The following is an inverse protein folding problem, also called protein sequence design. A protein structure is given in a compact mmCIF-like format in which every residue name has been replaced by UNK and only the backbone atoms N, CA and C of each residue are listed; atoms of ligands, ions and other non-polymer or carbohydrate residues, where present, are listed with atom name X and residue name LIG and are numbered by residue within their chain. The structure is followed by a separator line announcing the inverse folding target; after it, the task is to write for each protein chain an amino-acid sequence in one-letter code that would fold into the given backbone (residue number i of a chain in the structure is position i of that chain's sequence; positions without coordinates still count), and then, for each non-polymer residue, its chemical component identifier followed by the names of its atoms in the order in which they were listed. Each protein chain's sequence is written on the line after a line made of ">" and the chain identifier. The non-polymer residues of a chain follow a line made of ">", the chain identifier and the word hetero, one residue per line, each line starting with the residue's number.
data_IF_727383759804
#
_entry.id   IF_727383759804
#
_cell.length_a   1.000
_cell.length_b   1.000
_cell.length_c   1.000
_cell.angle_alpha   90.00
_cell.angle_beta   90.00
_cell.angle_gamma   90.00
#
_symmetry.space_group_name_H-M   'P 1'
#
loop_
_entity.id
_entity.type
_entity.pdbx_description
1 polymer ?
#
# COMPACT_ATOMS: atom_id res chain seq x y z
N UNK A 1 -9.37 -4.98 34.36
CA UNK A 1 -9.73 -3.45 34.00
C UNK A 1 -10.81 -3.44 33.24
N UNK A 2 -11.60 -2.88 33.17
CA UNK A 2 -12.78 -2.74 31.86
C UNK A 2 -11.30 -1.96 30.78
N UNK A 3 -11.95 -2.03 29.38
CA UNK A 3 -11.69 -1.38 28.28
C UNK A 3 -11.90 0.01 28.45
N UNK A 4 -11.44 0.93 29.12
CA UNK A 4 -11.85 2.41 29.39
C UNK A 4 -10.58 3.19 28.89
N UNK A 5 -11.03 4.68 28.76
CA UNK A 5 -10.38 5.21 28.61
C UNK A 5 -9.00 5.68 28.98
N UNK A 6 -8.93 5.52 30.25
CA UNK A 6 -7.31 5.18 31.08
C UNK A 6 -6.62 4.13 30.37
N UNK A 7 -7.34 2.81 30.30
CA UNK A 7 -6.24 1.68 29.04
C UNK A 7 -5.90 2.41 28.03
N UNK A 8 -6.76 2.88 26.95
CA UNK A 8 -6.11 3.41 25.96
C UNK A 8 -5.30 4.71 25.84
N UNK A 9 -5.54 5.27 26.78
CA UNK A 9 -4.45 6.58 26.69
C UNK A 9 -3.00 5.81 27.29
N UNK A 10 -2.89 5.08 27.84
CA UNK A 10 -1.87 4.41 28.63
C UNK A 10 -1.68 3.48 27.28
N UNK A 11 -2.53 2.59 26.81
CA UNK A 11 -1.78 1.46 25.68
C UNK A 11 -1.14 2.36 24.51
N UNK A 12 -1.74 3.65 23.94
CA UNK A 12 -1.34 4.39 23.09
C UNK A 12 -0.12 5.04 23.63
N UNK A 13 0.62 5.59 24.34
CA UNK A 13 1.76 5.93 24.79
C UNK A 13 2.53 5.30 24.73
N UNK A 14 2.39 3.81 25.59
CA UNK A 14 3.35 2.76 25.52
C UNK A 14 3.74 2.04 24.20
N UNK A 15 2.47 1.89 23.00
CA UNK A 15 2.77 1.95 21.54
C UNK A 15 3.53 2.88 21.00
N UNK A 16 3.47 4.02 21.28
CA UNK A 16 4.77 5.36 21.21
C UNK A 16 5.92 5.19 21.44
N UNK A 17 6.11 4.72 22.49
CA UNK A 17 7.08 4.90 23.34
C UNK A 17 8.09 3.33 23.11
N UNK A 18 7.47 2.01 23.30
CA UNK A 18 7.96 0.90 23.52
C UNK A 18 6.74 -0.45 23.02
N UNK A 19 6.91 -0.77 22.16
CA UNK A 19 5.76 -2.01 21.53
C UNK A 19 5.70 -2.68 22.91
N UNK A 20 6.68 -3.63 23.10
CA UNK A 20 6.81 -4.33 24.37
C UNK A 20 6.09 -4.01 25.42
N UNK A 21 6.83 -3.21 26.01
CA UNK A 21 5.66 -2.35 27.00
C UNK A 21 4.13 -2.73 26.97
N UNK A 22 3.70 -2.01 25.68
CA UNK A 22 2.50 -1.84 25.43
C UNK A 22 1.90 -3.38 25.16
N UNK A 23 3.11 -4.43 24.80
CA UNK A 23 2.24 -5.65 24.89
C UNK A 23 2.24 -6.32 26.31
N UNK A 24 3.15 -6.27 27.11
CA UNK A 24 3.49 -6.20 28.25
C UNK A 24 2.24 -6.08 29.56
N UNK A 25 1.86 -4.55 28.87
CA UNK A 25 0.67 -4.00 30.07
C UNK A 25 -0.45 -4.49 29.18
N UNK A 26 -0.47 -5.26 28.06
CA UNK A 26 -2.17 -5.54 27.60
C UNK A 26 -2.26 -7.07 28.18
N UNK A 27 -1.22 -7.93 28.16
CA UNK A 27 -1.13 -9.16 28.71
C UNK A 27 -1.43 -9.22 30.27
N UNK A 28 -0.64 -8.36 30.96
CA UNK A 28 -1.36 -8.33 32.62
C UNK A 28 -2.54 -7.54 32.19
N UNK A 29 -3.03 -6.85 31.91
CA UNK A 29 -4.81 -6.32 32.16
C UNK A 29 -5.72 -7.62 31.90
N UNK A 30 -5.23 -8.24 30.53
CA UNK A 30 -5.81 -9.78 30.27
C UNK A 30 -5.77 -10.87 31.24
N UNK A 31 -4.85 -10.72 32.14
CA UNK A 31 -4.57 -11.58 33.31
C UNK A 31 -5.32 -11.40 34.48
N UNK A 32 -5.30 -10.00 34.65
CA UNK A 32 -6.03 -9.97 35.76
C UNK A 32 -7.75 -9.41 35.59
N UNK A 33 -8.16 -9.18 34.25
CA UNK A 33 -9.74 -9.02 34.41
C UNK A 33 -10.45 -9.98 32.97
N UNK A 34 -9.56 -11.42 32.52
CA UNK A 34 -10.01 -12.56 31.83
C UNK A 34 -10.99 -11.07 30.66
N UNK A 35 -10.58 -10.50 30.36
CA UNK A 35 -11.99 -9.81 29.30
C UNK A 35 -11.07 -10.17 27.83
N UNK A 36 -11.84 -10.43 27.26
CA UNK A 36 -11.52 -10.89 25.57
C UNK A 36 -11.04 -9.73 24.60
N UNK A 37 -11.59 -8.40 24.89
CA UNK A 37 -11.20 -7.63 24.10
C UNK A 37 -9.55 -7.35 24.29
N UNK A 38 -8.88 -7.26 25.00
CA UNK A 38 -7.24 -7.36 25.49
C UNK A 38 -6.63 -8.14 24.35
N UNK A 39 -7.57 -9.14 23.40
CA UNK A 39 -6.64 -10.04 22.62
C UNK A 39 -6.25 -9.40 21.65
N UNK A 40 -7.16 -8.21 21.26
CA UNK A 40 -7.17 -7.44 19.65
C UNK A 40 -5.94 -6.70 20.14
N UNK A 41 -5.97 -5.87 21.18
CA UNK A 41 -4.97 -4.96 21.46
C UNK A 41 -3.29 -5.64 21.95
N UNK A 42 -3.73 -7.28 22.14
CA UNK A 42 -2.24 -8.02 22.44
C UNK A 42 -1.85 -8.20 20.96
N UNK A 43 -2.80 -8.40 19.75
CA UNK A 43 -2.64 -8.88 18.30
C UNK A 43 -1.79 -7.74 17.91
N UNK A 44 -2.69 -6.54 17.79
CA UNK A 44 -2.02 -5.12 17.43
C UNK A 44 -0.60 -4.88 17.92
N UNK A 45 -0.04 -4.84 18.85
CA UNK A 45 1.21 -5.08 19.31
C UNK A 45 1.91 -5.83 18.31
N UNK A 46 1.87 -7.64 18.49
CA UNK A 46 2.46 -8.23 17.42
C UNK A 46 2.56 -8.16 16.13
N UNK A 47 1.69 -7.58 15.72
CA UNK A 47 1.18 -6.42 14.21
C UNK A 47 2.43 -5.33 13.73
N UNK A 48 2.38 -5.00 14.88
CA UNK A 48 3.88 -3.84 15.09
C UNK A 48 4.74 -4.17 15.35
N UNK A 49 5.28 -5.39 15.73
CA UNK A 49 6.49 -6.25 15.62
C UNK A 49 6.56 -7.30 14.69
N UNK A 50 6.17 -6.98 13.72
CA UNK A 50 5.67 -8.30 12.27
C UNK A 50 6.07 -9.67 12.67
N UNK A 51 5.43 -10.09 13.94
CA UNK A 51 4.85 -11.19 14.12
C UNK A 51 3.36 -11.74 14.19
N UNK A 52 3.22 -11.48 12.92
CA UNK A 52 1.91 -12.08 12.54
C UNK A 52 0.90 -13.25 12.64
N UNK A 53 1.96 -14.18 12.93
CA UNK A 53 1.50 -15.46 13.05
C UNK A 53 1.21 -15.62 14.47
N UNK A 54 1.86 -14.91 15.37
CA UNK A 54 0.94 -14.36 16.97
C UNK A 54 -0.45 -13.95 16.67
N UNK A 55 0.01 -12.37 16.24
CA UNK A 55 -1.06 -11.48 15.86
C UNK A 55 -2.64 -12.10 15.81
N UNK A 56 -2.40 -13.37 14.28
CA UNK A 56 -3.54 -14.39 14.17
C UNK A 56 -4.22 -15.17 15.22
N UNK A 57 -3.28 -15.45 16.17
CA UNK A 57 -3.43 -16.66 17.20
C UNK A 57 -4.15 -15.82 17.96
N UNK A 58 -3.72 -14.68 18.69
CA UNK A 58 -4.31 -13.56 19.49
C UNK A 58 -5.78 -12.94 19.26
N UNK A 59 -5.94 -12.71 18.28
CA UNK A 59 -7.54 -12.24 17.61
C UNK A 59 -8.19 -13.30 17.35
N UNK A 60 -7.73 -14.44 17.08
CA UNK A 60 -8.56 -16.02 16.74
C UNK A 60 -9.36 -16.14 18.50
N UNK A 61 -8.09 -15.89 19.36
CA UNK A 61 -8.93 -15.79 20.78
C UNK A 61 -9.21 -15.28 21.10
N UNK A 62 -9.42 -13.78 20.97
CA UNK A 62 -10.57 -12.70 21.18
C UNK A 62 -11.72 -12.88 20.09
N UNK A 63 -11.75 -13.30 19.52
CA UNK A 63 -12.94 -13.60 18.59
C UNK A 63 -13.56 -14.71 19.22
N UNK A 64 -12.96 -16.41 19.01
CA UNK A 64 -13.67 -17.53 20.06
C UNK A 64 -14.17 -17.05 21.14
N UNK A 65 -13.68 -16.04 22.26
CA UNK A 65 -13.93 -15.99 23.40
C UNK A 65 -14.92 -14.65 23.51
N UNK A 66 -15.33 -14.21 22.29
CA UNK A 66 -16.98 -13.25 22.16
C UNK A 66 -16.38 -11.88 22.65
N UNK A 67 -15.60 -11.03 22.02
CA UNK A 67 -14.86 -9.88 22.42
C UNK A 67 -15.77 -9.21 21.88
N UNK A 68 -16.37 -8.00 22.41
CA UNK A 68 -17.28 -6.99 22.28
C UNK A 68 -16.79 -5.71 21.10
N UNK A 69 -15.71 -6.07 20.79
CA UNK A 69 -15.04 -5.70 19.91
C UNK A 69 -14.68 -6.03 18.38
N UNK A 70 -15.55 -6.94 18.38
CA UNK A 70 -15.40 -8.01 16.92
C UNK A 70 -15.25 -7.46 15.55
N UNK A 71 -15.57 -6.15 15.35
CA UNK A 71 -15.31 -5.72 13.87
C UNK A 71 -13.81 -4.91 13.71
N UNK A 72 -13.02 -4.22 14.67
CA UNK A 72 -12.14 -4.00 14.70
C UNK A 72 -10.76 -5.19 15.01
N UNK A 73 -11.37 -6.16 15.92
CA UNK A 73 -10.65 -7.93 15.92
C UNK A 73 -10.72 -8.67 14.40
N UNK A 74 -11.75 -8.23 14.13
CA UNK A 74 -11.75 -9.10 12.28
C UNK A 74 -10.95 -8.04 11.03
N UNK A 75 -10.65 -6.75 11.57
CA UNK A 75 -9.99 -5.98 10.89
C UNK A 75 -8.36 -6.11 11.05
N UNK A 76 -8.21 -6.68 12.11
CA UNK A 76 -6.24 -6.60 12.44
C UNK A 76 -6.34 -8.17 11.97
N UNK A 77 -7.13 -9.03 12.16
CA UNK A 77 -6.62 -10.43 11.56
C UNK A 77 -7.09 -10.55 10.13
N UNK A 78 -7.86 -9.51 9.62
CA UNK A 78 -7.75 -9.49 7.76
C UNK A 78 -6.12 -9.29 7.32
N UNK A 79 -6.03 -8.11 7.84
CA UNK A 79 -4.44 -7.64 7.74
C UNK A 79 -3.58 -8.51 8.04
N UNK A 80 -3.16 -9.12 9.14
CA UNK A 80 -2.35 -9.99 9.54
C UNK A 80 -2.28 -11.05 8.81
N UNK A 81 -3.41 -11.95 8.41
CA UNK A 81 -3.59 -12.65 6.96
C UNK A 81 -2.90 -12.44 5.53
N UNK A 82 -2.86 -10.67 5.60
CA UNK A 82 -2.74 -10.28 4.31
C UNK A 82 -1.25 -10.15 3.95
N UNK A 83 -0.34 -9.85 5.79
CA UNK A 83 1.07 -9.73 5.20
C UNK A 83 1.84 -11.46 5.53
N UNK A 84 0.83 -11.68 5.54
CA UNK A 84 1.64 -13.47 5.79
C UNK A 84 1.18 -14.01 4.61
N UNK A 85 1.14 -13.13 3.71
CA UNK A 85 0.84 -13.64 2.32
C UNK A 85 -0.53 -14.48 1.71
N UNK A 86 -1.51 -14.57 2.65
CA UNK A 86 -2.36 -15.52 3.12
C UNK A 86 -4.12 -15.10 2.66
N UNK A 87 -3.65 -14.28 1.12
CA UNK A 87 -4.35 -13.59 0.25
C UNK A 87 -5.90 -14.11 0.62
N UNK A 88 -6.29 -15.24 0.23
CA UNK A 88 -7.70 -16.41 -0.10
C UNK A 88 -8.36 -15.87 1.77
N UNK A 89 -7.76 -16.13 2.55
CA UNK A 89 -7.96 -15.91 4.28
C UNK A 89 -8.28 -14.25 4.39
N UNK A 90 -7.36 -13.51 4.09
CA UNK A 90 -7.60 -12.31 4.08
C UNK A 90 -8.93 -12.02 3.27
N UNK A 91 -9.08 -12.09 2.03
CA UNK A 91 -10.69 -11.96 1.32
C UNK A 91 -11.63 -12.16 2.25
N UNK A 92 -11.42 -13.45 2.58
CA UNK A 92 -13.10 -14.09 3.31
C UNK A 92 -13.43 -13.12 4.64
N UNK A 93 -12.38 -12.77 5.17
CA UNK A 93 -12.66 -12.01 6.36
C UNK A 93 -13.21 -10.49 6.01
N UNK A 94 -12.18 -9.87 4.98
CA UNK A 94 -12.56 -8.04 4.34
C UNK A 94 -14.20 -8.35 3.76
N UNK A 95 -14.73 -9.82 3.33
CA UNK A 95 -16.00 -9.49 2.10
C UNK A 95 -16.67 -9.85 3.58
N UNK A 96 -16.82 -10.32 4.78
CA UNK A 96 -17.44 -10.36 6.10
C UNK A 96 -17.81 -8.63 6.29
N UNK A 97 -16.79 -7.79 6.35
CA UNK A 97 -16.58 -6.41 6.98
C UNK A 97 -16.93 -5.77 5.96
N UNK A 98 -17.30 -6.08 5.06
CA UNK A 98 -17.60 -4.97 3.63
C UNK A 98 -19.31 -5.34 3.34
N UNK A 99 -19.78 -6.73 4.12
CA UNK A 99 -21.59 -6.61 4.60
C UNK A 99 -21.80 -5.86 5.47
N UNK A 100 -20.89 -5.47 6.86
CA UNK A 100 -21.06 -4.88 7.68
C UNK A 100 -21.25 -3.68 7.44
N UNK A 101 -20.05 -2.92 6.66
CA UNK A 101 -19.98 -1.71 6.47
C UNK A 101 -19.46 -1.43 4.97
N UNK A 102 -20.87 -1.65 4.04
CA UNK A 102 -20.33 -1.26 2.77
C UNK A 102 -19.31 -0.22 1.69
N UNK A 103 -19.46 0.69 2.57
CA UNK A 103 -18.94 1.57 2.09
C UNK A 103 -17.40 2.66 2.65
N UNK A 104 -17.27 1.02 3.71
CA UNK A 104 -15.69 1.58 3.90
C UNK A 104 -14.30 1.78 3.57
N UNK A 105 -14.03 2.83 3.35
CA UNK A 105 -12.25 2.87 2.30
C UNK A 105 -11.57 2.21 2.85
N UNK A 106 -11.35 1.39 4.32
CA UNK A 106 -10.26 1.02 4.71
C UNK A 106 -10.78 -0.72 4.21
N UNK A 107 -12.40 -0.79 4.11
CA UNK A 107 -12.11 -2.20 3.76
C UNK A 107 -12.31 -2.68 2.09
N UNK A 108 -12.75 -1.87 1.66
CA UNK A 108 -12.60 -1.61 0.09
C UNK A 108 -11.28 -1.63 -0.17
N UNK A 109 -10.21 -0.85 0.41
CA UNK A 109 -8.71 -0.26 0.09
C UNK A 109 -8.56 -1.99 -0.12
N UNK A 110 -8.12 -2.78 1.40
CA UNK A 110 -7.72 -4.19 1.40
C UNK A 110 -8.29 -5.28 0.40
N UNK A 111 -9.86 -5.00 0.10
CA UNK A 111 -10.41 -5.86 -0.95
C UNK A 111 -9.81 -5.84 -2.47
N UNK A 112 -9.39 -4.72 -2.89
CA UNK A 112 -8.73 -3.97 -3.99
C UNK A 112 -7.07 -4.75 -4.10
N UNK A 113 -6.66 -4.68 -3.01
CA UNK A 113 -5.09 -5.11 -3.05
C UNK A 113 -4.86 -6.26 -3.18
N UNK A 114 -5.72 -7.24 -2.16
CA UNK A 114 -5.72 -8.30 -1.97
C UNK A 114 -6.48 -8.78 -3.38
N UNK A 115 -7.23 -8.61 -4.12
CA UNK A 115 -7.95 -9.37 -5.47
C UNK A 115 -6.36 -8.87 -6.72
N UNK A 116 -5.86 -7.79 -6.07
CA UNK A 116 -4.64 -8.14 -7.36
C UNK A 116 -3.61 -9.14 -7.11
N UNK A 117 -3.26 -9.41 -5.44
CA UNK A 117 -2.26 -10.23 -5.77
C UNK A 117 -2.98 -11.66 -5.68
N UNK A 118 -4.76 -11.93 -6.21
CA UNK A 118 -5.43 -13.16 -6.07
C UNK A 118 -5.88 -12.95 -7.85
N UNK A 119 -5.16 -11.94 -8.29
CA UNK A 119 -5.27 -11.50 -10.04
C UNK A 119 -6.94 -11.65 -10.46
N UNK A 120 -7.67 -10.94 -9.22
CA UNK A 120 -9.03 -10.24 -9.65
C UNK A 120 -9.11 -9.20 -9.98
N UNK A 121 -8.88 -8.80 -11.32
CA UNK A 121 -8.47 -7.66 -11.11
C UNK A 121 -9.75 -6.70 -11.53
N UNK A 122 -10.72 -7.27 -12.35
CA UNK A 122 -12.08 -6.54 -12.70
C UNK A 122 -12.76 -6.63 -11.81
N UNK A 123 -12.16 -7.31 -10.70
CA UNK A 123 -13.32 -7.73 -9.32
C UNK A 123 -12.73 -6.57 -8.52
N UNK A 124 -11.31 -6.28 -8.59
CA UNK A 124 -10.91 -5.27 -7.74
C UNK A 124 -11.19 -3.81 -8.47
N UNK A 125 -10.95 -3.62 -9.73
CA UNK A 125 -11.90 -2.10 -10.47
C UNK A 125 -13.39 -1.83 -9.60
N UNK A 126 -13.95 -2.98 -9.85
CA UNK A 126 -15.28 -2.71 -9.53
C UNK A 126 -15.82 -2.41 -8.04
N UNK A 127 -14.73 -3.19 -7.25
CA UNK A 127 -14.59 -2.35 -6.07
C UNK A 127 -14.57 -0.97 -5.51
N UNK A 128 -13.54 -0.44 -6.58
CA UNK A 128 -12.95 0.94 -6.48
C UNK A 128 -14.12 1.88 -6.68
N UNK A 129 -14.69 1.06 -8.04
CA UNK A 129 -15.80 2.21 -9.00
C UNK A 129 -17.01 2.20 -8.20
N UNK A 130 -17.44 1.27 -7.42
CA UNK A 130 -18.35 1.29 -6.55
C UNK A 130 -18.83 2.27 -5.07
N UNK A 131 -17.25 1.92 -4.58
CA UNK A 131 -16.80 3.24 -3.34
C UNK A 131 -16.81 4.55 -4.06
N UNK A 132 -16.04 4.64 -5.20
CA UNK A 132 -16.27 6.22 -5.58
C UNK A 132 -17.97 6.67 -6.15
N UNK A 133 -18.43 5.49 -6.32
CA UNK A 133 -20.05 6.17 -6.57
C UNK A 133 -21.25 5.81 -4.99
N UNK A 134 -20.34 6.01 -4.40
CA UNK A 134 -20.87 6.04 -3.24
C UNK A 134 -21.12 7.26 -2.06
N UNK A 135 -20.47 8.58 -2.84
CA UNK A 135 -20.21 9.87 -2.21
C UNK A 135 -20.09 10.22 -0.51
N UNK A 136 -19.15 9.30 -0.20
CA UNK A 136 -18.45 8.58 1.35
C UNK A 136 -17.63 9.28 1.39
N UNK A 137 -16.82 8.86 0.17
CA UNK A 137 -14.75 9.61 0.43
C UNK A 137 -15.43 10.89 0.85
N UNK A 138 -13.41 11.36 0.98
CA UNK A 138 -13.07 12.64 0.93
C UNK A 138 -12.21 12.67 -0.37
N UNK A 139 -11.76 13.57 -0.41
CA UNK A 139 -10.59 13.84 -1.41
C UNK A 139 -9.51 12.99 -1.62
N UNK A 140 -8.68 13.04 -0.40
CA UNK A 140 -7.80 12.08 -0.36
C UNK A 140 -8.15 10.55 -0.69
N UNK A 141 -9.06 9.72 -0.10
CA UNK A 141 -9.43 8.47 -0.23
C UNK A 141 -10.03 8.12 -1.70
N UNK A 142 -10.58 9.33 -2.59
CA UNK A 142 -11.08 9.34 -3.49
C UNK A 142 -9.98 9.12 -4.61
N UNK A 143 -8.84 10.18 -4.12
CA UNK A 143 -7.68 10.41 -5.27
C UNK A 143 -6.59 9.06 -5.10
N UNK A 144 -6.81 8.33 -3.55
CA UNK A 144 -6.24 6.95 -3.92
C UNK A 144 -6.56 6.10 -4.24
N UNK A 145 -8.17 6.04 -4.52
CA UNK A 145 -8.52 4.43 -5.36
C UNK A 145 -8.72 5.31 -6.67
N UNK A 146 -8.49 6.04 -7.14
CA UNK A 146 -8.96 6.87 -8.57
C UNK A 146 -6.84 6.19 -9.10
N UNK A 147 -6.36 6.05 -8.57
CA UNK A 147 -4.88 5.96 -8.45
C UNK A 147 -4.48 4.43 -8.51
N UNK A 148 -5.35 3.78 -7.75
CA UNK A 148 -4.83 2.30 -7.51
C UNK A 148 -5.84 1.82 -9.02
N UNK A 149 -6.74 2.25 -8.89
CA UNK A 149 -7.24 1.55 -10.74
C UNK A 149 -6.77 1.99 -11.85
N UNK A 150 -5.68 3.29 -11.73
CA UNK A 150 -5.12 3.32 -13.23
C UNK A 150 -3.90 2.47 -13.15
N UNK A 151 -3.09 2.24 -11.75
CA UNK A 151 -2.43 1.13 -11.74
C UNK A 151 -2.67 -0.15 -12.26
N UNK A 152 -3.82 -0.35 -12.20
CA UNK A 152 -4.78 -2.00 -12.58
C UNK A 152 -5.03 -1.98 -13.78
N UNK A 153 -5.32 -0.44 -14.68
CA UNK A 153 -5.45 -0.36 -15.99
C UNK A 153 -3.89 -0.49 -16.63
N UNK A 154 -2.70 0.47 -15.95
CA UNK A 154 -1.73 0.32 -16.48
C UNK A 154 -0.76 -1.17 -16.82
N UNK A 155 -0.64 -2.29 -15.52
CA UNK A 155 -0.16 -3.47 -15.21
C UNK A 155 -0.71 -4.42 -15.77
N UNK A 156 -2.22 -4.61 -15.52
CA UNK A 156 -2.67 -5.82 -15.65
C UNK A 156 -3.85 -5.70 -16.57
N UNK A 157 -4.14 -4.36 -16.87
CA UNK A 157 -5.68 -4.67 -18.65
C UNK A 157 -4.34 -4.26 -19.05
N UNK A 158 -4.46 -4.85 -20.42
CA UNK A 158 -4.35 -4.50 -21.82
C UNK A 158 -5.06 -3.15 -22.58
N UNK A 159 -5.28 -2.36 -21.58
CA UNK A 159 -6.10 -1.10 -21.56
C UNK A 159 -5.68 0.40 -21.07
N UNK A 160 -3.78 0.65 -21.46
CA UNK A 160 -3.31 0.90 -20.56
C UNK A 160 -3.68 2.80 -20.32
N UNK A 161 -4.12 3.02 -21.85
CA UNK A 161 -5.01 4.20 -22.35
C UNK A 161 -5.68 4.88 -20.83
N UNK A 162 -6.51 3.58 -20.45
CA UNK A 162 -7.66 4.04 -19.55
C UNK A 162 -6.62 3.93 -17.90
N UNK A 163 -5.22 4.13 -17.90
CA UNK A 163 -5.26 4.21 -16.93
C UNK A 163 -4.90 6.00 -16.53
N UNK A 164 -4.29 6.80 -17.48
CA UNK A 164 -4.11 8.02 -18.11
C UNK A 164 -5.61 8.75 -17.59
N UNK A 165 -6.61 8.42 -18.39
CA UNK A 165 -7.49 8.98 -17.92
C UNK A 165 -8.07 8.58 -15.78
N UNK A 166 -7.43 7.96 -15.28
CA UNK A 166 -7.92 7.69 -13.95
C UNK A 166 -6.65 8.73 -13.04
N UNK A 167 -5.19 8.38 -13.78
CA UNK A 167 -4.36 9.38 -13.09
C UNK A 167 -4.86 10.79 -13.33
N UNK A 168 -5.29 11.22 -14.44
CA UNK A 168 -5.76 12.73 -14.61
C UNK A 168 -6.69 13.29 -13.36
N UNK A 169 -7.74 11.88 -12.99
CA UNK A 169 -8.93 12.30 -12.41
C UNK A 169 -8.04 12.81 -11.06
N UNK A 170 -7.36 12.00 -10.12
CA UNK A 170 -6.34 11.86 -9.28
C UNK A 170 -5.64 13.41 -8.78
N UNK A 171 -5.08 13.55 -9.98
CA UNK A 171 -4.26 14.74 -10.08
C UNK A 171 -5.16 16.03 -10.20
N UNK A 172 -6.74 15.97 -10.82
CA UNK A 172 -7.08 16.81 -10.71
C UNK A 172 -7.75 17.39 -8.98
N UNK A 173 -8.06 16.76 -8.20
CA UNK A 173 -8.34 16.18 -6.87
C UNK A 173 -7.02 17.25 -6.43
N UNK A 174 -5.68 16.34 -6.09
CA UNK A 174 -4.45 16.55 -5.22
C UNK A 174 -3.62 16.13 -6.85
N UNK A 175 -2.77 18.12 -6.91
CA UNK A 175 -1.85 18.19 -8.21
C UNK A 175 -0.28 17.28 -7.59
N UNK A 176 -0.07 16.97 -6.18
CA UNK A 176 1.18 17.07 -5.35
C UNK A 176 0.75 14.94 -5.26
N UNK A 177 0.10 14.25 -6.48
CA UNK A 177 0.06 12.82 -5.99
C UNK A 177 1.55 12.21 -7.07
N UNK A 178 2.50 12.38 -6.48
CA UNK A 178 3.96 11.50 -6.99
C UNK A 178 3.53 10.12 -7.72
N UNK A 179 2.87 8.98 -7.14
CA UNK A 179 2.44 7.84 -7.42
C UNK A 179 1.56 8.08 -9.07
N UNK A 180 0.98 8.87 -9.54
CA UNK A 180 -0.04 9.36 -10.37
C UNK A 180 1.35 9.31 -11.63
N UNK A 181 1.93 10.76 -11.01
CA UNK A 181 3.27 11.07 -11.95
C UNK A 181 4.08 9.93 -12.31
N UNK A 182 4.12 8.97 -11.48
CA UNK A 182 5.20 7.86 -11.74
C UNK A 182 4.26 6.56 -12.85
N UNK A 183 3.01 6.76 -12.01
CA UNK A 183 2.11 5.59 -13.47
C UNK A 183 1.61 6.50 -15.13
N UNK A 184 2.05 7.85 -14.84
CA UNK A 184 2.04 8.27 -16.32
C UNK A 184 3.26 8.35 -17.01
N UNK A 185 4.39 8.67 -16.46
CA UNK A 185 5.94 8.60 -16.42
C UNK A 185 5.93 6.76 -17.34
N UNK A 186 5.50 6.34 -16.75
CA UNK A 186 5.49 4.46 -17.32
C UNK A 186 4.68 4.43 -18.23
N UNK A 187 3.02 5.22 -18.59
CA UNK A 187 2.50 4.78 -19.25
C UNK A 187 3.27 5.65 -20.47
N UNK A 188 3.63 6.77 -21.20
CA UNK A 188 4.51 7.66 -22.12
C UNK A 188 5.99 6.75 -22.22
N UNK A 189 6.69 6.26 -21.26
CA UNK A 189 7.75 5.50 -21.65
C UNK A 189 7.30 3.66 -22.70
N UNK A 190 6.31 3.11 -22.39
CA UNK A 190 6.01 2.21 -22.53
C UNK A 190 5.30 2.22 -24.04
N UNK A 191 5.06 3.61 -24.46
CA UNK A 191 4.61 4.12 -25.72
C UNK A 191 5.14 4.97 -26.49
N UNK A 192 7.04 4.80 -25.83
CA UNK A 192 7.87 6.12 -26.22
C UNK A 192 7.59 6.77 -26.83
N UNK A 193 6.59 7.34 -25.86
CA UNK A 193 6.65 8.88 -25.43
C UNK A 193 7.91 9.75 -24.27
N UNK A 194 9.52 9.32 -24.55
CA UNK A 194 10.33 9.30 -23.49
C UNK A 194 10.15 10.82 -22.82
N UNK A 195 9.99 11.98 -23.86
CA UNK A 195 10.09 13.47 -23.25
C UNK A 195 8.69 13.52 -22.19
N UNK A 196 8.08 12.72 -22.88
CA UNK A 196 6.58 13.30 -21.91
C UNK A 196 7.17 12.51 -20.51
N UNK A 197 7.22 10.69 -20.55
CA UNK A 197 7.45 10.08 -19.52
C UNK A 197 8.85 10.91 -18.81
N UNK A 198 9.47 11.40 -18.93
CA UNK A 198 10.56 11.98 -18.13
C UNK A 198 10.02 13.36 -17.45
N UNK A 199 9.35 14.29 -18.42
CA UNK A 199 8.66 15.50 -17.43
C UNK A 199 7.80 14.48 -16.21
N UNK A 200 7.13 13.67 -16.70
CA UNK A 200 6.28 13.05 -15.61
C UNK A 200 7.33 11.90 -14.29
N UNK A 201 8.51 11.29 -14.75
CA UNK A 201 9.31 10.94 -13.55
C UNK A 201 9.63 12.00 -12.87
N UNK A 202 10.25 13.02 -13.49
CA UNK A 202 10.84 14.21 -12.82
C UNK A 202 9.96 14.67 -11.82
N UNK A 203 8.54 15.01 -12.53
CA UNK A 203 7.93 15.78 -11.29
C UNK A 203 7.33 14.84 -9.86
N UNK A 204 7.42 13.61 -10.36
CA UNK A 204 7.18 12.73 -8.93
C UNK A 204 8.91 12.70 -8.13
N UNK A 205 9.69 13.00 -8.61
CA UNK A 205 11.09 13.27 -8.06
C UNK A 205 10.91 14.05 -6.86
N UNK A 206 10.25 16.00 -7.82
CA UNK A 206 10.20 16.87 -7.16
C UNK A 206 9.50 16.87 -5.88
N UNK A 207 8.48 16.23 -5.98
CA UNK A 207 7.59 15.39 -5.29
C UNK A 207 7.87 14.47 -4.13
N UNK A 208 9.38 14.36 -3.94
CA UNK A 208 9.90 13.44 -3.07
C UNK A 208 9.13 11.45 -3.25
N UNK A 209 9.17 11.41 -3.97
CA UNK A 209 8.10 10.58 -5.14
C UNK A 209 9.42 9.70 -5.38
N UNK A 210 10.36 9.59 -5.56
CA UNK A 210 12.17 9.61 -6.30
C UNK A 210 12.19 8.11 -5.81
N UNK A 211 11.68 7.16 -6.04
CA UNK A 211 12.04 4.86 -5.80
C UNK A 211 13.52 5.00 -6.77
N UNK A 212 14.12 3.84 -6.46
CA UNK A 212 15.10 3.88 -7.43
C UNK A 212 14.37 2.90 -8.84
N UNK A 213 13.81 2.74 -8.54
CA UNK A 213 12.72 2.32 -10.23
C UNK A 213 12.53 4.03 -10.89
N UNK A 214 11.97 4.99 -10.32
CA UNK A 214 11.47 5.81 -10.79
C UNK A 214 13.54 6.41 -11.37
N UNK A 215 14.23 6.56 -10.48
CA UNK A 215 15.90 7.01 -11.29
C UNK A 215 16.13 6.57 -12.11
N UNK A 216 15.77 4.64 -12.68
CA UNK A 216 16.24 3.97 -13.28
C UNK A 216 15.41 4.34 -14.72
N UNK A 217 13.96 4.89 -14.42
CA UNK A 217 13.17 5.04 -15.20
C UNK A 217 13.44 6.58 -16.09
N UNK A 218 14.18 7.31 -15.42
CA UNK A 218 14.44 8.76 -15.84
C UNK A 218 15.74 8.60 -16.58
N UNK A 219 16.78 7.59 -16.13
CA UNK A 219 17.94 6.95 -17.27
C UNK A 219 17.28 6.19 -18.48
N UNK A 220 16.56 5.88 -18.18
CA UNK A 220 16.33 4.77 -19.51
C UNK A 220 15.44 6.05 -20.26
N UNK A 221 14.95 6.83 -20.51
CA UNK A 221 14.48 7.68 -20.47
C UNK A 221 15.41 9.15 -21.76
N UNK A 222 16.61 8.93 -20.90
CA UNK A 222 17.76 9.95 -21.31
C UNK A 222 18.33 8.81 -22.46
N UNK A 223 19.03 7.67 -22.17
CA UNK A 223 19.31 6.57 -23.07
C UNK A 223 18.82 6.63 -24.51
N UNK A 224 17.16 6.56 -24.25
CA UNK A 224 16.05 6.30 -25.38
C UNK A 224 16.36 7.25 -26.30
N UNK A 225 16.64 8.96 -25.74
CA UNK A 225 16.91 10.24 -26.41
C UNK A 225 18.35 9.97 -26.66
N UNK A 226 18.98 9.69 -26.61
CA UNK A 226 20.34 9.66 -26.86
C UNK A 226 21.29 10.63 -26.49
N UNK A 227 20.89 11.11 -24.87
CA UNK A 227 21.31 12.27 -23.58
C UNK A 227 22.15 11.11 -22.90
N UNK A 228 23.10 10.45 -23.56
CA UNK A 228 24.05 9.49 -22.62
C UNK A 228 24.77 9.68 -21.02
N UNK A 229 24.94 11.01 -21.19
CA UNK A 229 25.14 11.37 -20.26
C UNK A 229 24.41 11.49 -19.48
N UNK A 230 23.50 12.34 -19.19
CA UNK A 230 22.40 12.41 -18.24
C UNK A 230 22.14 10.95 -17.75
N UNK A 231 22.18 10.13 -19.10
CA UNK A 231 21.40 9.02 -18.55
C UNK A 231 22.45 7.85 -17.69
N UNK A 232 23.87 8.38 -17.87
CA UNK A 232 24.88 7.78 -16.86
C UNK A 232 25.07 8.17 -15.20
N UNK A 233 24.70 10.01 -15.44
CA UNK A 233 24.67 10.44 -14.16
C UNK A 233 23.37 9.91 -13.40
N UNK A 234 22.16 9.56 -13.77
CA UNK A 234 20.85 8.71 -13.55
C UNK A 234 21.18 7.21 -12.95
N UNK A 235 21.67 6.77 -13.96
CA UNK A 235 22.58 5.33 -13.29
C UNK A 235 23.09 5.09 -12.57
N UNK A 236 24.11 5.74 -12.28
CA UNK A 236 25.33 6.07 -10.97
C UNK A 236 24.46 6.10 -10.38
N UNK A 237 23.14 7.11 -9.69
CA UNK A 237 22.48 7.09 -8.45
C UNK A 237 21.95 6.12 -8.22
N UNK A 238 21.25 5.27 -9.20
CA UNK A 238 20.94 3.70 -8.96
C UNK A 238 21.65 2.47 -8.66
N UNK A 239 22.70 2.80 -9.40
CA UNK A 239 24.09 1.81 -9.19
C UNK A 239 24.61 1.74 -7.49
N UNK A 240 24.77 2.77 -6.48
CA UNK A 240 25.08 3.07 -5.40
C UNK A 240 24.24 3.19 -4.64
N UNK A 241 23.06 2.93 -4.54
CA UNK A 241 21.72 2.41 -4.10
C UNK A 241 21.82 1.17 -4.15
N UNK A 242 22.01 0.15 -5.12
CA UNK A 242 22.38 -1.31 -5.53
C UNK A 242 23.29 -1.67 -6.49
N UNK A 243 24.46 -1.86 -5.73
CA UNK A 243 25.24 -2.19 -6.63
C UNK A 243 25.56 -3.72 -7.34
N UNK A 244 24.76 -4.42 -6.79
CA UNK A 244 24.77 -5.70 -7.03
C UNK A 244 23.74 -6.23 -8.31
N UNK A 245 22.93 -5.11 -8.78
CA UNK A 245 22.36 -5.24 -9.75
C UNK A 245 23.00 -5.26 -11.19
N UNK A 246 22.79 -6.28 -11.85
CA UNK A 246 23.30 -6.50 -13.03
C UNK A 246 22.95 -5.72 -13.95
N UNK A 247 21.36 -5.60 -14.08
CA UNK A 247 20.67 -4.64 -14.89
C UNK A 247 21.23 -3.37 -14.78
N UNK A 248 21.54 -2.89 -13.77
CA UNK A 248 22.44 -1.10 -13.65
C UNK A 248 23.72 -1.60 -14.10
N UNK A 249 24.28 -2.31 -14.02
CA UNK A 249 25.80 -2.96 -14.72
C UNK A 249 25.68 -3.05 -15.68
N UNK A 250 25.16 -3.72 -16.56
CA UNK A 250 24.68 -3.97 -18.29
C UNK A 250 24.74 -2.45 -18.73
N UNK A 251 23.37 -1.59 -18.07
CA UNK A 251 23.01 -0.22 -19.09
C UNK A 251 24.18 0.71 -19.28
N UNK A 252 25.28 0.89 -18.18
CA UNK A 252 26.10 1.66 -18.02
C UNK A 252 27.16 1.10 -18.75
N UNK A 253 27.64 0.26 -18.94
CA UNK A 253 28.53 -0.33 -20.00
C UNK A 253 28.29 -0.55 -21.49
N UNK A 254 26.60 -0.45 -21.81
CA UNK A 254 25.95 -0.40 -22.87
C UNK A 254 26.47 1.27 -23.18
N UNK A 255 26.43 2.04 -21.99
CA UNK A 255 26.59 3.25 -22.89
C UNK A 255 27.59 3.87 -23.07
N UNK A 256 28.77 3.32 -22.16
CA UNK A 256 30.18 3.78 -21.87
C UNK A 256 30.90 3.36 -23.26
N UNK A 257 30.45 2.05 -23.87
CA UNK A 257 30.59 1.84 -25.30
C UNK A 257 30.27 2.46 -26.61
N UNK A 258 29.29 3.39 -26.34
CA UNK A 258 28.22 4.00 -27.68
C UNK A 258 29.59 5.45 -28.03
#
# INVERSE_FOLDING_TARGET
>A
MNLNKDFLEKYNDLMNEDVESALNFSLNCLNESNNPDFYAYIADCYMTLEDYENAVKYLNLGLNNNCTNESFTKSLLGEAYFYLGNFKKSNEVFLKLKIENPNSFFVVAYLMDINIYLKNYDYAIELGIELLNSNTLNDNDTAYILVNIGWIYLKYKNLAEKSVEYFNKALKIDENLGRAYIGLGEYYYNIKEYTNALINYEKAIDLQEGTIDVYFGVAMCYKALNQYEDALSYLQIVHQADNSNELYIKEIKEIENL
#
